data_IF_567806632548
#
_entry.id   IF_567806632548
#
_cell.length_a   1.000
_cell.length_b   1.000
_cell.length_c   1.000
_cell.angle_alpha   90.00
_cell.angle_beta   90.00
_cell.angle_gamma   90.00
#
_symmetry.space_group_name_H-M   'P 1'
#
loop_
_entity.id
_entity.type
_entity.pdbx_description
1 polymer ?
#
# COMPACT_ATOMS: atom_id res chain seq x y z
N UNK A 1 -8.98 -4.87 14.58
CA UNK A 1 -7.66 -4.66 13.86
C UNK A 1 -6.69 -4.78 12.83
N UNK A 2 -6.82 -6.11 12.95
CA UNK A 2 -6.14 -6.98 11.59
C UNK A 2 -6.35 -6.63 10.24
N UNK A 3 -7.55 -6.84 10.43
CA UNK A 3 -8.27 -6.55 8.72
C UNK A 3 -7.93 -5.41 8.63
N UNK A 4 -8.25 -4.32 9.28
CA UNK A 4 -7.86 -2.61 9.02
C UNK A 4 -6.67 -2.32 8.89
N UNK A 5 -5.26 -3.04 9.07
CA UNK A 5 -3.98 -2.81 9.07
C UNK A 5 -3.60 -3.09 7.24
N UNK A 6 -4.71 -4.72 7.14
CA UNK A 6 -4.50 -4.78 5.72
C UNK A 6 -5.23 -4.30 4.53
N UNK A 7 -6.36 -3.74 4.99
CA UNK A 7 -6.82 -2.62 4.02
C UNK A 7 -5.93 -1.65 3.89
N UNK A 8 -5.36 -0.84 5.19
CA UNK A 8 -4.49 0.15 4.54
C UNK A 8 -3.15 0.09 3.96
N UNK A 9 -2.78 -1.12 4.05
CA UNK A 9 -1.66 -1.39 2.93
C UNK A 9 -2.19 -1.74 1.57
N UNK A 10 -3.27 -2.28 1.46
CA UNK A 10 -3.69 -2.48 -0.02
C UNK A 10 -3.87 -1.37 -0.50
N UNK A 11 -4.97 -0.31 0.57
CA UNK A 11 -4.70 1.08 -0.07
C UNK A 11 -3.89 1.93 -0.74
N UNK A 12 -2.99 1.72 0.19
CA UNK A 12 -1.56 2.61 0.01
C UNK A 12 -1.17 2.14 -1.22
N UNK A 13 -1.23 0.80 -1.69
CA UNK A 13 -0.57 0.39 -2.90
C UNK A 13 -1.47 0.39 -3.61
N UNK A 14 -2.22 0.51 -3.95
CA UNK A 14 -3.44 0.91 -5.31
C UNK A 14 -3.40 2.89 -5.17
N UNK A 15 -3.58 3.28 -4.39
CA UNK A 15 -3.69 4.69 -4.61
C UNK A 15 -1.56 5.24 -4.89
N UNK A 16 -0.62 4.23 -4.83
CA UNK A 16 0.59 4.32 -5.24
C UNK A 16 0.60 4.21 -6.99
N UNK A 17 -0.25 3.09 -6.94
CA UNK A 17 -0.49 2.29 -8.49
C UNK A 17 -1.03 3.81 -9.43
N UNK A 18 -2.17 4.18 -8.74
CA UNK A 18 -2.70 5.28 -9.64
C UNK A 18 -1.98 6.63 -9.99
N UNK A 19 -1.16 7.03 -8.72
CA UNK A 19 -0.40 8.29 -8.77
C UNK A 19 0.68 7.98 -9.83
N UNK A 20 1.73 6.69 -9.77
CA UNK A 20 2.04 6.58 -10.82
C UNK A 20 1.71 6.24 -12.00
N UNK A 21 0.51 6.40 -12.54
CA UNK A 21 0.11 5.93 -13.90
C UNK A 21 -0.91 7.16 -14.17
N UNK A 22 -1.07 8.22 -13.13
CA UNK A 22 -0.86 9.25 -13.52
C UNK A 22 0.04 10.19 -13.63
N UNK A 23 1.04 10.31 -13.40
CA UNK A 23 2.17 10.36 -13.92
C UNK A 23 2.74 10.40 -15.15
N UNK A 24 2.49 9.66 -15.52
CA UNK A 24 2.78 8.89 -16.84
C UNK A 24 2.06 9.10 -17.53
N UNK A 25 0.46 9.70 -17.52
CA UNK A 25 -0.76 9.98 -18.75
C UNK A 25 -1.27 8.92 -19.20
N UNK A 26 -1.03 7.82 -18.44
CA UNK A 26 -1.81 6.82 -18.60
C UNK A 26 -3.09 6.52 -18.12
N UNK A 27 -3.76 6.87 -17.25
CA UNK A 27 -5.16 7.41 -16.77
C UNK A 27 -5.30 8.59 -16.37
N UNK A 28 -6.16 9.26 -15.82
CA UNK A 28 -6.64 10.93 -14.71
C UNK A 28 -6.68 11.74 -16.11
N UNK A 29 -7.68 12.64 -15.79
CA UNK A 29 -7.72 13.76 -15.74
C UNK A 29 -6.80 14.83 -16.58
N UNK A 30 -6.61 15.12 -17.43
CA UNK A 30 -5.34 16.16 -17.85
C UNK A 30 -5.50 17.61 -17.03
N UNK A 31 -6.24 17.56 -16.11
CA UNK A 31 -6.50 19.16 -15.37
C UNK A 31 -6.15 18.43 -13.81
N UNK A 32 -5.87 17.47 -13.89
CA UNK A 32 -5.03 17.12 -12.45
C UNK A 32 -3.43 17.32 -12.69
N UNK A 33 -3.42 17.60 -11.51
CA UNK A 33 -1.68 18.43 -10.62
C UNK A 33 -1.06 17.45 -10.82
N UNK A 34 -0.98 15.68 -10.79
CA UNK A 34 -0.47 14.77 -11.04
C UNK A 34 0.01 14.07 -12.58
N UNK A 35 -1.28 14.32 -13.46
CA UNK A 35 -0.79 14.40 -14.61
C UNK A 35 0.31 14.76 -15.39
N UNK A 36 0.85 13.69 -15.86
CA UNK A 36 2.29 13.76 -16.95
C UNK A 36 3.49 14.63 -16.08
N UNK A 37 3.44 14.45 -14.30
CA UNK A 37 4.76 15.20 -13.40
C UNK A 37 5.50 13.76 -13.14
N UNK A 38 6.37 13.86 -13.67
CA UNK A 38 7.68 13.40 -12.94
C UNK A 38 8.10 13.02 -11.14
N UNK A 39 7.54 14.09 -10.63
CA UNK A 39 7.44 14.01 -8.98
C UNK A 39 6.72 13.08 -8.73
N UNK A 40 5.53 12.63 -9.34
CA UNK A 40 4.66 11.48 -8.63
C UNK A 40 4.60 10.54 -8.72
N UNK A 41 5.26 10.38 -9.69
CA UNK A 41 6.06 8.51 -10.05
C UNK A 41 6.99 8.33 -8.89
N UNK A 42 8.09 9.36 -8.33
CA UNK A 42 8.79 8.95 -7.27
C UNK A 42 7.65 8.66 -6.01
N UNK A 43 6.68 9.58 -5.08
CA UNK A 43 5.52 9.92 -4.71
C UNK A 43 4.80 8.51 -4.71
N UNK A 44 4.41 8.20 -5.94
CA UNK A 44 3.74 6.92 -6.30
C UNK A 44 4.59 5.52 -5.65
N UNK A 45 5.86 5.09 -6.16
CA UNK A 45 6.74 3.91 -5.55
C UNK A 45 6.33 4.65 -4.41
N UNK A 46 6.80 5.80 -3.40
CA UNK A 46 6.69 6.10 -1.66
C UNK A 46 5.26 5.48 -1.70
N UNK A 47 4.64 5.23 -1.67
CA UNK A 47 3.06 4.89 -1.38
C UNK A 47 3.00 3.16 -1.51
N UNK A 48 3.44 3.23 -2.72
CA UNK A 48 3.69 0.99 -3.20
C UNK A 48 4.44 0.63 -2.28
N UNK A 49 5.67 1.11 -2.08
CA UNK A 49 6.66 0.41 -0.77
C UNK A 49 6.45 0.65 0.74
N UNK A 50 5.19 1.65 1.00
CA UNK A 50 4.97 1.85 2.52
C UNK A 50 3.77 0.73 2.51
N UNK A 51 3.17 0.53 1.54
CA UNK A 51 1.90 -0.24 2.21
C UNK A 51 2.43 -1.35 1.74
N UNK A 52 3.19 -2.34 0.95
CA UNK A 52 4.18 -3.13 0.97
C UNK A 52 4.87 -3.58 2.31
N UNK A 53 5.56 -2.59 2.77
CA UNK A 53 5.86 -2.91 4.25
C UNK A 53 5.03 -3.01 5.27
N UNK A 54 3.58 -1.92 5.26
CA UNK A 54 2.63 -2.52 6.13
C UNK A 54 2.22 -4.04 5.83
N UNK A 55 1.85 -4.61 4.81
CA UNK A 55 1.25 -6.22 4.40
C UNK A 55 2.72 -6.85 5.04
N UNK A 56 3.65 -6.80 4.55
CA UNK A 56 4.94 -7.98 5.13
C UNK A 56 5.14 -7.91 6.79
N UNK A 57 4.63 -6.32 7.56
CA UNK A 57 5.10 -6.41 8.93
C UNK A 57 3.72 -7.02 9.51
N UNK A 58 2.40 -6.87 8.94
CA UNK A 58 1.06 -7.62 9.90
C UNK A 58 1.52 -9.07 9.27
N UNK A 59 1.89 -9.39 8.11
CA UNK A 59 2.12 -10.79 7.91
C UNK A 59 3.32 -11.45 9.06
N UNK A 60 4.37 -10.94 9.06
CA UNK A 60 5.17 -11.16 9.88
C UNK A 60 4.83 -11.37 11.41
N UNK A 61 4.05 -10.28 12.02
CA UNK A 61 3.53 -10.38 13.33
C UNK A 61 2.20 -11.38 13.60
N UNK A 62 1.32 -11.72 11.92
CA UNK A 62 0.29 -13.18 12.92
C UNK A 62 1.22 -14.01 12.61
N UNK A 63 2.39 -14.45 11.95
CA UNK A 63 3.25 -15.92 12.17
C UNK A 63 3.90 -15.87 13.29
N UNK A 64 5.21 -15.24 13.50
CA UNK A 64 5.82 -14.99 14.92
C UNK A 64 4.96 -14.79 15.76
N UNK A 65 3.67 -13.93 15.97
CA UNK A 65 2.86 -13.81 17.66
C UNK A 65 1.84 -14.27 17.67
N UNK A 66 1.76 -15.68 16.50
CA UNK A 66 0.59 -16.18 16.73
C UNK A 66 -0.17 -16.80 17.84
N UNK A 67 -0.68 -16.32 19.13
CA UNK A 67 -0.22 -16.98 20.19
C UNK A 67 -0.85 -18.50 20.30
N UNK A 68 -0.24 -19.14 20.88
CA UNK A 68 -0.03 -20.60 21.54
C UNK A 68 -1.99 -21.09 21.66
N UNK A 69 -3.16 -20.75 21.13
CA UNK A 69 -4.49 -21.42 21.58
C UNK A 69 -4.06 -22.54 21.48
N UNK A 70 -3.16 -23.59 21.66
CA UNK A 70 -2.90 -25.01 22.00
C UNK A 70 -2.94 -25.57 23.49
N UNK A 71 -3.50 -24.49 24.66
CA UNK A 71 -2.79 -24.94 26.02
C UNK A 71 -4.33 -24.36 26.48
N UNK A 72 -5.57 -24.83 26.30
CA UNK A 72 -6.73 -25.18 27.35
C UNK A 72 -7.48 -25.63 26.87
N UNK A 73 -7.77 -26.73 27.05
CA UNK A 73 -9.54 -27.77 26.96
C UNK A 73 -9.10 -28.67 25.77
#
# INVERSE_FOLDING_TARGET
MKILVEIIGIVLVLAGLIFTAQSKSLLGPQSSFMYSNPSWTINGFMFILAGIIILILNIIIRIVFRPNQKHNK
#
